data_IF_109351735126
#
_entry.id   IF_109351735126
#
_cell.length_a   1.000
_cell.length_b   1.000
_cell.length_c   1.000
_cell.angle_alpha   90.00
_cell.angle_beta   90.00
_cell.angle_gamma   90.00
#
_symmetry.space_group_name_H-M   'P 1'
#
loop_
_entity.id
_entity.type
_entity.pdbx_description
1 polymer ?
#
# COMPACT_ATOMS: atom_id res chain seq x y z
N UNK A 1 31.19 -8.26 -8.80
CA UNK A 1 29.77 -7.52 -8.38
C UNK A 1 28.65 -8.28 -8.71
N UNK A 2 27.89 -9.11 -7.52
CA UNK A 2 26.12 -10.06 -8.14
C UNK A 2 25.80 -8.37 -8.33
N UNK A 3 25.29 -7.88 -9.15
CA UNK A 3 23.80 -7.13 -9.28
C UNK A 3 22.92 -8.02 -8.88
N UNK A 4 22.55 -7.45 -7.31
CA UNK A 4 21.60 -7.37 -6.47
C UNK A 4 20.28 -7.51 -7.43
N UNK A 5 19.39 -8.66 -7.82
CA UNK A 5 18.44 -9.22 -8.98
C UNK A 5 17.28 -7.92 -7.98
N UNK A 6 17.23 -6.88 -8.97
CA UNK A 6 16.41 -6.22 -8.93
C UNK A 6 15.09 -6.56 -8.10
N UNK A 7 14.43 -6.73 -6.52
CA UNK A 7 13.46 -7.44 -6.22
C UNK A 7 12.30 -6.62 -6.31
N UNK A 8 11.76 -7.73 -7.54
CA UNK A 8 10.75 -7.04 -7.96
C UNK A 8 9.54 -6.66 -7.10
N UNK A 9 8.83 -5.54 -6.64
CA UNK A 9 8.18 -5.74 -5.82
C UNK A 9 6.86 -5.67 -5.71
N UNK A 10 5.66 -6.59 -4.71
CA UNK A 10 4.70 -7.09 -5.40
C UNK A 10 3.82 -6.07 -6.21
N UNK A 11 3.24 -6.57 -7.08
CA UNK A 11 2.68 -6.23 -8.14
C UNK A 11 1.09 -5.75 -6.83
N UNK A 12 0.27 -4.61 -7.17
CA UNK A 12 -0.90 -4.39 -6.31
C UNK A 12 -2.05 -5.27 -6.74
N UNK A 13 -2.78 -6.59 -6.52
CA UNK A 13 -3.79 -6.98 -7.11
C UNK A 13 -4.70 -6.76 -5.51
N UNK A 14 -6.30 -6.87 -5.78
CA UNK A 14 -6.63 -6.95 -4.67
C UNK A 14 -6.84 -7.57 -3.46
N UNK A 15 -6.57 -8.79 -3.94
CA UNK A 15 -5.79 -9.57 -2.49
C UNK A 15 -4.46 -9.78 -3.10
N UNK A 16 -3.60 -9.98 -2.03
CA UNK A 16 -2.02 -10.58 -1.82
C UNK A 16 -1.83 -10.77 -0.92
N UNK A 17 -0.49 -11.16 -0.63
CA UNK A 17 0.34 -11.62 0.65
C UNK A 17 1.43 -10.91 0.93
N UNK A 18 1.89 -10.85 1.80
CA UNK A 18 3.34 -9.93 1.94
C UNK A 18 3.52 -10.56 3.57
N UNK A 19 4.34 -10.71 3.53
CA UNK A 19 5.39 -11.18 4.91
C UNK A 19 4.23 -12.58 5.62
N UNK A 20 3.42 -13.19 5.41
CA UNK A 20 2.58 -14.22 6.23
C UNK A 20 0.95 -13.05 6.46
N UNK A 21 1.46 -11.65 5.97
CA UNK A 21 0.05 -10.94 6.23
C UNK A 21 -0.86 -10.94 4.59
N UNK A 22 -2.85 -10.70 5.55
CA UNK A 22 -3.19 -10.83 3.97
C UNK A 22 -3.89 -9.50 3.97
N UNK A 23 -3.57 -9.07 2.64
CA UNK A 23 -3.93 -7.75 2.14
C UNK A 23 -5.05 -7.66 1.33
N UNK A 24 -6.05 -6.56 1.45
CA UNK A 24 -7.21 -6.93 0.74
C UNK A 24 -7.91 -5.37 0.35
N UNK A 25 -8.13 -4.80 -0.78
CA UNK A 25 -8.56 -3.56 -1.16
C UNK A 25 -9.34 -3.20 -0.71
N UNK A 26 -10.00 -2.00 0.33
CA UNK A 26 -10.96 -2.09 0.74
C UNK A 26 -11.59 -0.53 -0.25
N UNK A 27 -10.87 0.39 -0.29
CA UNK A 27 -11.04 1.36 -0.96
C UNK A 27 -9.88 2.12 -1.60
N UNK A 28 -9.79 2.37 -3.71
CA UNK A 28 -9.32 3.51 -4.25
C UNK A 28 -10.01 4.58 -4.64
N UNK A 29 -9.44 5.79 -4.39
CA UNK A 29 -9.70 6.92 -4.89
C UNK A 29 -9.32 7.14 -6.55
N UNK A 30 -9.65 6.70 -7.57
CA UNK A 30 -8.78 7.03 -8.79
C UNK A 30 -8.70 8.47 -9.50
N UNK A 31 -9.10 9.66 -8.44
CA UNK A 31 -8.75 10.77 -8.91
C UNK A 31 -7.52 11.32 -8.37
N UNK A 32 -6.95 10.65 -7.20
CA UNK A 32 -5.72 11.08 -6.65
C UNK A 32 -4.50 9.37 -6.54
N UNK A 33 -5.32 8.74 -6.54
CA UNK A 33 -4.83 7.00 -6.70
C UNK A 33 -4.20 6.78 -5.82
N UNK A 34 -5.29 7.76 -4.34
CA UNK A 34 -5.26 6.59 -2.95
C UNK A 34 -5.79 5.61 -3.31
N UNK A 35 -5.15 4.71 -2.49
CA UNK A 35 -5.61 3.35 -1.83
C UNK A 35 -5.33 2.80 -0.57
N UNK A 36 -6.59 2.34 0.20
CA UNK A 36 -6.46 1.74 1.30
C UNK A 36 -6.73 0.32 1.17
N UNK A 37 -5.59 -0.16 2.12
CA UNK A 37 -5.61 -1.88 2.28
C UNK A 37 -6.18 -1.97 3.64
N UNK A 38 -6.78 -3.09 3.66
CA UNK A 38 -6.93 -4.01 4.95
C UNK A 38 -5.70 -4.65 4.86
N UNK A 39 -4.70 -4.64 6.25
CA UNK A 39 -3.50 -5.33 6.49
C UNK A 39 -4.58 -6.58 7.43
N UNK A 40 -4.36 -7.71 7.85
CA UNK A 40 -4.72 -8.36 8.50
C UNK A 40 -3.27 -9.40 8.87
N UNK A 41 -2.59 -8.89 10.22
CA UNK A 41 -1.43 -10.22 10.81
C UNK A 41 -1.86 -11.79 10.78
N UNK A 42 -1.03 -12.46 11.22
CA UNK A 42 -1.40 -13.89 10.99
C UNK A 42 -2.17 -14.03 12.54
N UNK A 43 -1.28 -13.22 13.27
CA UNK A 43 -2.02 -13.14 14.65
C UNK A 43 -3.55 -12.69 14.86
N UNK A 44 -3.77 -12.02 14.00
CA UNK A 44 -5.69 -11.17 13.84
C UNK A 44 -5.73 -10.09 13.62
N UNK A 45 -4.45 -9.37 14.29
CA UNK A 45 -4.50 -7.71 14.22
C UNK A 45 -4.62 -7.46 12.90
N UNK A 46 -5.53 -6.16 13.03
CA UNK A 46 -6.00 -5.64 11.55
C UNK A 46 -5.44 -4.59 11.81
N UNK A 47 -4.69 -3.84 10.49
CA UNK A 47 -4.04 -2.45 10.01
C UNK A 47 -5.09 -2.11 9.31
N UNK A 48 -4.79 -0.49 8.86
CA UNK A 48 -5.30 -0.10 7.55
C UNK A 48 -4.32 0.62 6.65
N UNK A 49 -3.77 0.30 5.41
CA UNK A 49 -2.87 1.03 5.12
C UNK A 49 -3.42 1.96 4.09
N UNK A 50 -3.08 2.84 4.19
CA UNK A 50 -3.02 4.22 3.30
C UNK A 50 -2.20 4.67 2.43
N UNK A 51 -2.09 4.63 1.15
CA UNK A 51 -0.74 5.22 0.29
C UNK A 51 -1.54 5.18 -0.84
N UNK A 52 -0.64 6.05 -1.74
CA UNK A 52 -0.49 6.29 -3.54
C UNK A 52 0.22 4.68 -3.99
N UNK A 53 0.21 4.10 -4.58
CA UNK A 53 0.80 3.20 -5.28
C UNK A 53 2.12 4.12 -5.94
N UNK A 54 3.07 3.61 -6.43
CA UNK A 54 4.16 3.36 -7.31
C UNK A 54 4.15 3.00 -8.26
N UNK A 55 3.93 3.57 -9.29
CA UNK A 55 4.50 3.24 -10.75
C UNK A 55 6.01 2.56 -11.08
N UNK A 56 5.63 1.31 -11.17
CA UNK A 56 7.15 0.88 -11.40
C UNK A 56 7.49 0.25 -13.17
N UNK A 57 7.77 0.01 -13.48
CA UNK A 57 8.03 -0.92 -15.11
C UNK A 57 8.88 -2.16 -14.60
N UNK A 58 8.18 -2.99 -15.10
CA UNK A 58 8.98 -4.39 -15.29
C UNK A 58 10.17 -4.68 -16.72
N UNK A 59 10.17 -5.98 -16.41
CA UNK A 59 11.79 -6.20 -17.20
C UNK A 59 11.07 -5.62 -18.71
N UNK A 60 9.61 -5.99 -19.25
CA UNK A 60 9.58 -5.60 -20.50
C UNK A 60 8.67 -4.44 -20.80
N UNK A 61 9.30 -3.31 -19.81
CA UNK A 61 8.49 -2.04 -19.87
C UNK A 61 7.22 -1.54 -20.02
N UNK A 62 6.19 -2.73 -19.30
CA UNK A 62 5.29 -1.96 -18.72
C UNK A 62 4.71 -2.21 -17.22
N UNK A 63 4.13 -0.43 -17.09
CA UNK A 63 3.96 -0.27 -16.05
C UNK A 63 2.55 -0.73 -15.13
N UNK A 64 3.22 -1.21 -13.72
CA UNK A 64 2.45 -1.69 -12.63
C UNK A 64 2.52 -0.83 -11.53
N UNK A 65 1.57 -0.87 -10.76
CA UNK A 65 1.38 -0.47 -9.18
C UNK A 65 1.86 -1.32 -8.88
N UNK A 66 2.85 -0.58 -7.47
CA UNK A 66 3.32 -1.49 -6.59
C UNK A 66 3.66 -0.63 -5.21
N UNK A 67 3.85 -1.80 -4.51
CA UNK A 67 3.90 -1.55 -2.56
C UNK A 67 4.57 -0.22 -2.41
N UNK A 68 4.44 0.36 -1.55
CA UNK A 68 5.59 1.63 -1.22
C UNK A 68 6.73 0.98 -0.61
N UNK A 69 7.37 2.02 -0.42
CA UNK A 69 8.57 1.36 0.08
C UNK A 69 8.73 2.15 1.77
N UNK A 70 9.56 0.92 2.38
CA UNK A 70 9.08 1.27 3.76
C UNK A 70 9.63 2.18 4.22
N UNK A 71 10.48 3.52 3.12
CA UNK A 71 10.79 4.90 3.83
C UNK A 71 9.87 5.64 3.49
N UNK A 72 8.95 5.77 2.57
CA UNK A 72 7.27 6.09 2.37
C UNK A 72 6.42 5.91 3.61
N UNK A 73 6.80 5.61 4.52
CA UNK A 73 5.65 4.77 5.56
C UNK A 73 5.75 6.11 7.09
N UNK A 74 5.12 6.72 7.27
CA UNK A 74 4.96 8.30 7.80
C UNK A 74 5.43 9.33 7.33
N UNK A 75 5.28 9.37 5.79
CA UNK A 75 5.44 10.28 4.93
C UNK A 75 4.31 10.72 4.14
N UNK A 76 4.47 9.36 3.11
CA UNK A 76 3.51 9.57 2.00
C UNK A 76 2.71 7.78 1.86
N UNK A 77 2.70 7.85 2.97
CA UNK A 77 2.56 5.94 3.07
C UNK A 77 2.00 5.82 4.70
N UNK A 78 0.45 5.37 5.40
CA UNK A 78 0.19 5.49 6.79
C UNK A 78 -0.42 3.88 6.75
N UNK A 79 0.45 3.09 7.64
CA UNK A 79 0.04 2.39 8.65
C UNK A 79 -0.89 2.66 9.67
N UNK A 80 -2.61 2.36 10.05
CA UNK A 80 -3.55 2.71 11.09
C UNK A 80 -3.97 1.87 11.62
N UNK A 81 -3.51 1.61 12.84
CA UNK A 81 -4.00 0.37 13.76
C UNK A 81 -5.75 0.45 13.21
N UNK A 82 -6.54 -0.84 13.57
CA UNK A 82 -8.12 -1.01 13.51
C UNK A 82 -8.41 -0.40 15.01
N UNK A 83 -9.77 0.67 15.17
CA UNK A 83 -9.57 1.45 16.25
C UNK A 83 -10.95 2.16 16.32
N UNK A 84 -11.15 3.28 17.45
CA UNK A 84 -12.36 4.38 17.58
C UNK A 84 -11.76 5.08 16.66
N UNK A 85 -10.58 5.53 16.04
CA UNK A 85 -10.58 6.84 15.28
C UNK A 85 -9.78 6.60 13.84
N UNK A 86 -9.87 4.99 13.60
CA UNK A 86 -9.37 4.99 12.40
C UNK A 86 -9.73 5.22 11.16
N UNK A 87 -11.34 5.19 10.84
CA UNK A 87 -12.08 5.53 9.72
C UNK A 87 -11.78 6.97 9.32
N UNK A 88 -11.71 7.65 10.56
CA UNK A 88 -11.17 9.31 10.41
C UNK A 88 -9.88 9.95 9.80
N UNK A 89 -8.85 8.69 10.65
CA UNK A 89 -7.42 8.88 9.87
C UNK A 89 -7.80 8.03 8.12
N UNK A 90 -8.40 7.08 8.06
CA UNK A 90 -8.58 6.84 6.28
C UNK A 90 -8.91 7.74 5.48
N UNK A 91 -10.02 8.07 6.29
CA UNK A 91 -10.66 9.32 5.10
C UNK A 91 -9.49 10.77 4.98
N UNK A 92 -9.32 11.10 6.21
CA UNK A 92 -8.15 12.45 6.11
C UNK A 92 -7.20 11.76 5.00
N UNK A 93 -6.57 10.40 5.31
CA UNK A 93 -5.28 10.26 4.46
C UNK A 93 -5.59 9.93 2.85
N UNK A 94 -6.84 9.95 2.73
CA UNK A 94 -7.60 9.04 1.76
C UNK A 94 -7.82 10.34 0.77
N UNK A 95 -8.26 11.36 1.27
CA UNK A 95 -8.34 12.86 0.74
C UNK A 95 -7.43 13.84 0.49
N UNK A 96 -5.89 13.29 0.45
CA UNK A 96 -4.98 14.26 0.77
C UNK A 96 -4.27 14.18 -0.35
N UNK A 97 -4.47 15.20 -1.24
CA UNK A 97 -3.74 15.85 -2.76
C UNK A 97 -2.55 16.18 -2.39
N UNK A 98 -1.57 15.15 -3.24
CA UNK A 98 -0.16 15.28 -3.53
C UNK A 98 -0.13 16.19 -5.06
N UNK A 99 0.33 17.60 -4.17
CA UNK A 99 0.57 18.70 -5.19
C UNK A 99 2.16 18.12 -5.97
#
# INVERSE_FOLDING_TARGET
MERLKSIKRPSLKDKFKKYGDSFELVSKNENNRMCCYRRTTPEGIVYFEVFRPNLEKDENGNVYESYPRSSQFGDSAWCIRDGKNAQKKIQKYMQQEYK
#
